data_IF_840521389126
#
_entry.id   IF_840521389126
#
_cell.length_a   1.000
_cell.length_b   1.000
_cell.length_c   1.000
_cell.angle_alpha   90.00
_cell.angle_beta   90.00
_cell.angle_gamma   90.00
#
_symmetry.space_group_name_H-M   'P 1'
#
loop_
_entity.id
_entity.type
_entity.pdbx_description
1 polymer ?
#
# COMPACT_ATOMS: atom_id res chain seq x y z
N UNK A 1 -13.18 5.57 7.72
CA UNK A 1 -12.10 4.41 7.32
C UNK A 1 -11.80 5.32 6.17
N UNK A 2 -10.68 5.84 5.78
CA UNK A 2 -9.94 6.14 5.08
C UNK A 2 -8.63 5.43 4.68
N UNK A 3 -8.12 4.90 3.35
CA UNK A 3 -6.94 4.57 2.93
C UNK A 3 -5.85 5.44 2.75
N UNK A 4 -4.74 5.23 3.34
CA UNK A 4 -3.77 6.18 3.34
C UNK A 4 -2.44 5.30 2.72
N UNK A 5 -1.73 5.63 2.20
CA UNK A 5 -0.44 6.04 1.90
C UNK A 5 0.57 6.43 2.50
N UNK A 6 1.78 5.97 2.88
CA UNK A 6 3.11 6.60 4.01
C UNK A 6 4.03 6.48 3.46
N UNK A 7 4.97 6.61 3.48
CA UNK A 7 6.69 6.35 3.22
C UNK A 7 7.31 6.13 4.22
N UNK A 8 8.03 5.36 4.50
CA UNK A 8 9.15 5.45 5.29
C UNK A 8 10.99 6.07 4.53
N UNK A 9 11.31 6.87 5.24
CA UNK A 9 12.52 7.28 4.51
C UNK A 9 13.54 6.94 5.92
N UNK A 10 14.77 6.75 5.01
CA UNK A 10 15.96 7.75 5.62
C UNK A 10 16.49 8.58 6.93
N UNK A 11 16.52 8.93 8.79
CA UNK A 11 16.21 10.00 8.80
C UNK A 11 17.16 11.40 8.49
N UNK A 12 18.03 10.70 7.97
CA UNK A 12 19.11 11.67 7.18
C UNK A 12 18.39 13.02 6.34
N UNK A 13 17.00 12.28 5.47
CA UNK A 13 16.30 12.25 4.52
C UNK A 13 15.80 13.97 4.61
N UNK A 14 16.19 15.15 4.38
CA UNK A 14 15.92 16.61 4.17
C UNK A 14 14.96 16.42 3.56
N UNK A 15 13.15 16.61 3.79
CA UNK A 15 11.89 16.77 3.61
C UNK A 15 12.09 18.07 1.96
N UNK A 16 12.95 19.32 2.50
CA UNK A 16 13.25 19.84 1.73
C UNK A 16 14.07 20.09 0.57
N UNK A 17 14.58 19.40 0.40
CA UNK A 17 15.85 19.55 -0.36
C UNK A 17 14.73 18.05 -1.48
N UNK A 18 14.48 17.17 -1.10
CA UNK A 18 13.03 16.08 -2.34
C UNK A 18 11.69 16.99 -2.52
N UNK A 19 11.51 18.24 -1.66
CA UNK A 19 10.28 18.99 -1.92
C UNK A 19 9.86 19.22 -3.63
N UNK A 20 10.89 19.65 -4.24
CA UNK A 20 10.59 19.70 -5.67
C UNK A 20 10.38 18.07 -6.46
N UNK A 21 10.59 17.21 -6.14
CA UNK A 21 10.21 16.38 -6.80
C UNK A 21 9.05 15.84 -6.20
N UNK A 22 8.49 16.22 -5.02
CA UNK A 22 7.02 15.65 -4.06
C UNK A 22 6.12 16.32 -4.71
N UNK A 23 6.24 17.64 -4.97
CA UNK A 23 5.77 18.41 -5.76
C UNK A 23 5.34 18.27 -7.20
N UNK A 24 5.99 18.01 -7.90
CA UNK A 24 6.31 17.54 -9.05
C UNK A 24 4.86 16.79 -9.41
N UNK A 25 5.58 15.28 -8.59
CA UNK A 25 4.22 14.09 -8.50
C UNK A 25 2.95 14.54 -7.94
N UNK A 26 2.57 15.64 -6.71
CA UNK A 26 1.87 15.59 -6.60
C UNK A 26 1.22 14.86 -5.18
N UNK A 27 2.86 14.78 -4.34
CA UNK A 27 2.83 13.79 -3.53
C UNK A 27 2.65 14.33 -1.85
N UNK A 28 2.03 14.36 -1.23
CA UNK A 28 2.33 15.04 -0.12
C UNK A 28 2.78 14.26 0.97
N UNK A 29 4.26 15.10 1.92
CA UNK A 29 5.19 14.23 2.89
C UNK A 29 5.43 15.36 4.12
N UNK A 30 4.36 14.14 5.15
CA UNK A 30 3.86 15.12 6.10
C UNK A 30 4.48 14.01 7.64
N UNK A 31 5.23 14.27 8.58
CA UNK A 31 5.36 13.61 9.72
C UNK A 31 4.46 12.91 10.34
N UNK A 32 3.93 11.63 10.41
CA UNK A 32 3.14 11.09 11.12
C UNK A 32 4.35 10.40 12.43
N UNK A 33 3.66 10.71 13.82
CA UNK A 33 4.34 10.09 15.06
C UNK A 33 3.52 9.31 14.96
N UNK A 34 3.25 7.87 14.77
CA UNK A 34 2.37 6.93 14.86
C UNK A 34 3.61 5.78 15.57
N UNK A 35 3.62 5.42 17.37
CA UNK A 35 4.14 5.13 17.68
C UNK A 35 4.25 3.73 17.74
N UNK A 36 2.45 3.14 17.23
CA UNK A 36 2.79 1.84 17.02
C UNK A 36 4.16 1.53 15.36
N UNK A 37 3.74 1.86 14.74
CA UNK A 37 4.35 1.83 13.51
C UNK A 37 5.88 2.48 13.99
N UNK A 38 6.36 3.41 14.21
CA UNK A 38 7.68 3.81 14.65
C UNK A 38 8.52 2.84 16.04
N UNK A 39 7.63 1.83 16.20
CA UNK A 39 8.27 1.18 17.48
C UNK A 39 8.55 -0.69 16.66
N UNK A 40 8.15 -0.30 15.54
CA UNK A 40 8.17 -1.57 14.16
C UNK A 40 9.50 -1.32 13.10
N UNK A 41 9.67 0.20 12.69
CA UNK A 41 10.69 0.75 11.90
C UNK A 41 11.74 0.47 11.61
N UNK A 42 12.85 0.52 11.19
CA UNK A 42 14.17 0.79 11.71
C UNK A 42 14.84 1.60 12.70
N UNK A 43 15.64 1.30 13.31
CA UNK A 43 16.20 2.61 14.12
C UNK A 43 16.82 3.55 12.92
N UNK A 44 16.54 4.66 13.12
CA UNK A 44 17.00 5.88 11.82
C UNK A 44 16.09 5.99 10.83
N UNK A 45 15.00 5.46 10.91
CA UNK A 45 13.88 5.71 10.11
C UNK A 45 12.73 6.78 10.18
N UNK A 46 11.84 7.14 9.02
CA UNK A 46 11.16 8.55 9.34
C UNK A 46 9.59 7.67 8.98
N UNK A 47 8.73 8.22 9.34
CA UNK A 47 7.55 7.49 8.80
C UNK A 47 6.72 9.21 8.60
N UNK A 48 6.88 9.26 7.30
CA UNK A 48 5.78 10.26 6.93
C UNK A 48 4.35 9.84 5.97
N UNK A 49 3.06 10.41 5.92
CA UNK A 49 2.05 10.36 4.90
C UNK A 49 2.85 10.76 3.78
N UNK A 50 2.54 9.67 2.56
CA UNK A 50 2.32 10.14 1.43
C UNK A 50 1.32 11.23 0.45
N UNK A 51 0.00 10.77 1.48
CA UNK A 51 -0.97 11.24 0.68
C UNK A 51 -1.02 12.88 0.74
N UNK A 52 -1.59 13.51 0.04
CA UNK A 52 -1.63 14.59 -0.28
C UNK A 52 -3.18 15.43 0.02
N UNK A 53 -3.83 15.10 -0.19
CA UNK A 53 -5.19 15.39 0.41
C UNK A 53 -5.93 14.37 1.57
N UNK A 54 -7.53 14.15 0.89
CA UNK A 54 -8.30 13.52 1.83
C UNK A 54 -8.23 12.29 2.04
N UNK A 55 -7.34 11.33 0.94
CA UNK A 55 -7.38 9.71 1.19
C UNK A 55 -6.75 9.29 0.22
N UNK A 56 -6.42 7.77 -0.06
CA UNK A 56 -5.71 7.38 -1.27
C UNK A 56 -6.19 5.99 -1.76
N UNK A 57 -7.73 6.09 -1.55
CA UNK A 57 -9.37 5.07 -1.96
C UNK A 57 -8.93 4.77 -3.38
N UNK A 58 -8.61 5.93 -4.16
CA UNK A 58 -8.57 5.98 -5.96
C UNK A 58 -7.45 5.61 -6.40
N UNK A 59 -6.29 4.89 -5.09
CA UNK A 59 -5.10 4.79 -5.44
C UNK A 59 -4.95 3.15 -6.85
N UNK A 60 -4.27 3.69 -7.76
CA UNK A 60 -3.51 2.31 -8.25
C UNK A 60 -2.92 1.26 -7.63
N UNK A 61 -2.19 1.66 -6.41
CA UNK A 61 -1.02 1.11 -5.53
C UNK A 61 -2.37 -0.69 -4.35
N UNK A 62 -1.83 -1.39 -5.02
CA UNK A 62 -2.40 -2.61 -4.67
C UNK A 62 -3.89 -2.93 -5.13
N UNK A 63 -4.00 -2.18 -6.19
CA UNK A 63 -5.54 -2.25 -6.86
C UNK A 63 -5.25 -3.87 -7.54
N UNK A 64 -4.32 -4.59 -7.79
CA UNK A 64 -4.76 -6.18 -7.87
C UNK A 64 -4.53 -7.12 -6.70
N UNK A 65 -4.09 -5.83 -5.44
CA UNK A 65 -3.96 -6.77 -3.92
C UNK A 65 -4.85 -8.24 -3.95
N UNK A 66 -4.39 -9.69 -3.66
CA UNK A 66 -5.27 -10.40 -3.27
C UNK A 66 -5.51 -10.84 -2.14
N UNK A 67 -4.70 -10.14 -0.91
CA UNK A 67 -5.16 -10.25 0.46
C UNK A 67 -5.93 -8.93 0.77
N UNK A 68 -5.84 -7.93 0.23
CA UNK A 68 -6.98 -6.96 0.07
C UNK A 68 -8.45 -7.16 -0.57
N UNK A 69 -8.57 -8.15 -1.39
CA UNK A 69 -9.62 -8.54 -1.67
C UNK A 69 -10.08 -9.59 -1.07
N UNK A 70 -9.18 -10.48 -0.39
CA UNK A 70 -9.68 -11.57 0.74
C UNK A 70 -10.59 -10.97 1.97
N UNK A 71 -9.79 -9.82 2.55
CA UNK A 71 -10.12 -8.66 3.53
C UNK A 71 -11.54 -8.56 3.52
N UNK A 72 -11.70 -7.84 2.24
CA UNK A 72 -13.00 -7.24 1.67
C UNK A 72 -14.06 -8.27 1.70
N UNK A 73 -14.00 -9.62 0.88
CA UNK A 73 -14.54 -10.12 0.70
C UNK A 73 -15.23 -11.28 2.00
N UNK A 74 -13.96 -11.58 3.24
CA UNK A 74 -13.65 -12.15 4.21
C UNK A 74 -15.46 -10.99 5.35
N UNK A 75 -15.44 -9.75 4.98
CA UNK A 75 -16.56 -8.62 5.49
C UNK A 75 -17.33 -8.80 5.27
N UNK A 76 -18.06 -9.58 3.96
CA UNK A 76 -19.38 -9.35 3.18
C UNK A 76 -20.22 -10.37 3.85
N UNK A 77 -21.29 -9.72 3.44
CA UNK A 77 -22.68 -10.61 4.21
C UNK A 77 -22.61 -11.88 3.18
N UNK A 78 -21.69 -12.34 2.31
CA UNK A 78 -21.83 -13.72 2.01
C UNK A 78 -21.35 -14.46 2.72
N UNK A 79 -20.25 -14.13 3.29
CA UNK A 79 -19.33 -14.67 4.32
C UNK A 79 -20.17 -15.13 5.42
N UNK A 80 -20.90 -13.66 5.82
CA UNK A 80 -21.59 -14.04 7.08
C UNK A 80 -22.36 -14.91 7.46
N UNK A 81 -23.34 -15.13 6.18
CA UNK A 81 -24.21 -16.45 5.80
C UNK A 81 -23.58 -17.82 5.81
N UNK A 82 -22.13 -17.87 5.13
CA UNK A 82 -22.00 -18.87 4.88
C UNK A 82 -21.22 -19.45 6.82
N UNK A 83 -21.01 -18.67 7.24
CA UNK A 83 -20.65 -19.07 8.67
C UNK A 83 -22.36 -19.28 9.25
N UNK A 84 -23.56 -18.31 9.46
CA UNK A 84 -24.78 -19.10 10.13
C UNK A 84 -24.60 -20.67 9.39
N UNK A 85 -24.56 -20.81 8.19
CA UNK A 85 -24.93 -21.77 7.73
C UNK A 85 -23.86 -22.96 7.76
N UNK A 86 -22.93 -23.12 8.81
CA UNK A 86 -22.22 -23.75 9.76
C UNK A 86 -21.41 -24.53 9.06
N UNK A 87 -20.80 -23.31 8.03
CA UNK A 87 -19.49 -23.75 7.33
C UNK A 87 -18.16 -23.44 8.15
N UNK A 88 -17.27 -24.82 7.65
CA UNK A 88 -15.97 -24.25 8.47
C UNK A 88 -15.10 -23.15 8.26
N UNK A 89 -14.08 -23.08 9.18
CA UNK A 89 -12.81 -21.79 8.80
C UNK A 89 -12.18 -22.16 7.38
N UNK A 90 -11.56 -23.31 6.95
CA UNK A 90 -11.26 -23.86 6.13
C UNK A 90 -12.23 -23.79 4.48
N UNK A 91 -13.30 -24.68 4.95
CA UNK A 91 -14.42 -24.20 3.55
C UNK A 91 -14.70 -22.47 3.20
N UNK A 92 -14.53 -22.06 3.85
CA UNK A 92 -15.20 -20.08 3.52
C UNK A 92 -13.45 -20.08 2.96
N UNK A 93 -12.59 -20.57 3.84
CA UNK A 93 -10.89 -20.13 2.79
C UNK A 93 -11.16 -20.31 1.54
N UNK A 94 -11.10 -21.86 1.03
CA UNK A 94 -11.33 -22.53 0.00
C UNK A 94 -12.48 -21.77 -1.38
N UNK A 95 -13.33 -21.15 -0.52
CA UNK A 95 -14.46 -20.32 -1.24
C UNK A 95 -14.37 -19.01 -1.82
N UNK A 96 -12.84 -18.28 -1.01
CA UNK A 96 -12.94 -17.32 -1.23
C UNK A 96 -11.66 -17.27 -1.80
N UNK A 97 -10.79 -18.17 -1.74
CA UNK A 97 -9.26 -18.21 -2.75
C UNK A 97 -10.27 -18.48 -4.04
N UNK A 98 -11.11 -19.46 -4.19
CA UNK A 98 -11.93 -19.79 -5.40
C UNK A 98 -12.49 -18.46 -6.11
N UNK A 99 -13.09 -17.51 -5.71
CA UNK A 99 -14.13 -16.54 -5.75
C UNK A 99 -12.47 -15.78 -6.02
N UNK A 100 -11.92 -15.09 -5.43
CA UNK A 100 -10.74 -14.46 -5.83
C UNK A 100 -9.92 -14.50 -7.40
N UNK A 101 -9.44 -16.06 -7.54
CA UNK A 101 -9.17 -16.83 -8.58
C UNK A 101 -10.16 -16.51 -10.10
N UNK A 102 -11.54 -16.37 -9.59
CA UNK A 102 -12.66 -16.20 -10.48
C UNK A 102 -12.49 -15.09 -11.05
N UNK A 103 -12.52 -14.07 -9.73
CA UNK A 103 -12.23 -12.56 -10.22
C UNK A 103 -11.20 -12.29 -10.50
N UNK A 104 -10.41 -12.29 -10.98
CA UNK A 104 -9.10 -12.35 -11.91
C UNK A 104 -9.39 -11.70 -13.02
N UNK A 105 -10.37 -12.75 -13.43
CA UNK A 105 -11.03 -12.29 -14.82
C UNK A 105 -12.45 -11.31 -14.88
N UNK A 106 -12.88 -10.64 -13.64
CA UNK A 106 -13.88 -9.59 -13.85
C UNK A 106 -14.06 -9.07 -12.67
N UNK A 107 -13.43 -7.52 -12.69
CA UNK A 107 -14.66 -6.60 -11.38
C UNK A 107 -13.38 -6.13 -10.51
N UNK A 108 -12.26 -5.75 -10.46
CA UNK A 108 -11.96 -4.53 -9.46
C UNK A 108 -12.13 -3.26 -10.03
N UNK A 109 -12.55 -1.97 -9.13
CA UNK A 109 -12.40 -0.86 -9.85
C UNK A 109 -11.67 -1.15 -11.26
N UNK A 110 -12.96 -1.16 -12.62
CA UNK A 110 -12.16 -1.14 -13.59
C UNK A 110 -11.39 0.00 -14.31
N UNK A 111 -10.21 0.39 -13.64
CA UNK A 111 -9.26 1.12 -14.67
C UNK A 111 -8.80 1.06 -15.68
N UNK A 112 -9.92 1.44 -16.49
CA UNK A 112 -9.05 1.58 -18.26
C UNK A 112 -7.85 1.36 -18.08
N UNK A 113 -6.97 0.12 -19.15
CA UNK A 113 -5.89 -0.51 -18.68
C UNK A 113 -4.84 0.20 -18.94
N UNK A 114 -5.18 1.85 -19.92
CA UNK A 114 -4.27 2.29 -20.37
C UNK A 114 -4.20 3.41 -18.76
N UNK A 115 -4.92 3.77 -18.16
CA UNK A 115 -4.90 5.12 -17.06
C UNK A 115 -4.45 4.19 -15.86
N UNK A 116 -4.90 2.75 -15.69
CA UNK A 116 -4.23 2.06 -14.44
C UNK A 116 -2.57 2.40 -14.84
N UNK A 117 -2.34 1.54 -16.22
CA UNK A 117 -0.73 1.92 -16.90
C UNK A 117 0.03 3.45 -16.24
N UNK A 118 -0.66 4.28 -17.15
CA UNK A 118 -0.06 5.55 -16.71
C UNK A 118 -0.21 6.12 -14.87
N UNK A 119 -1.11 5.35 -14.25
CA UNK A 119 -1.10 5.86 -12.78
C UNK A 119 0.07 5.27 -12.05
N UNK A 120 -0.01 3.60 -12.72
CA UNK A 120 1.14 3.09 -12.19
C UNK A 120 2.87 3.47 -12.81
N UNK A 121 2.95 4.18 -14.11
CA UNK A 121 3.86 4.71 -14.64
C UNK A 121 4.47 6.21 -13.84
N UNK A 122 3.32 6.95 -13.12
CA UNK A 122 3.84 8.48 -12.73
C UNK A 122 4.30 7.89 -11.24
N UNK A 123 4.37 6.43 -10.64
CA UNK A 123 4.31 6.47 -9.48
C UNK A 123 5.74 5.95 -9.54
N UNK A 124 6.10 5.14 -10.34
CA UNK A 124 7.34 4.11 -11.03
C UNK A 124 8.34 5.66 -11.05
N UNK A 125 8.14 6.62 -12.41
CA UNK A 125 8.78 8.11 -12.54
C UNK A 125 9.11 8.54 -11.09
N UNK A 126 8.10 8.62 -10.16
CA UNK A 126 8.38 9.15 -8.76
C UNK A 126 9.42 8.62 -7.87
N UNK A 127 8.75 7.67 -7.85
CA UNK A 127 10.33 6.44 -6.95
C UNK A 127 11.23 6.47 -7.70
N UNK A 128 11.86 6.45 -8.81
CA UNK A 128 13.01 6.38 -9.80
C UNK A 128 13.86 7.93 -9.36
N UNK A 129 13.05 8.84 -9.64
CA UNK A 129 13.40 9.89 -9.43
C UNK A 129 13.93 10.69 -8.11
N UNK A 130 12.91 9.96 -6.97
CA UNK A 130 13.41 10.01 -5.64
C UNK A 130 14.24 9.45 -4.91
N UNK A 131 14.40 7.81 -5.72
CA UNK A 131 15.82 7.60 -5.08
C UNK A 131 17.16 7.56 -5.32
N UNK A 132 17.31 8.99 -6.27
CA UNK A 132 18.42 9.45 -6.62
C UNK A 132 18.76 10.44 -5.38
N UNK A 133 17.79 10.91 -4.58
CA UNK A 133 18.36 11.89 -3.69
C UNK A 133 17.82 11.41 -1.91
N UNK A 134 17.62 9.88 -1.85
CA UNK A 134 17.19 8.98 -0.89
C UNK A 134 18.21 7.80 -1.01
N UNK A 135 18.52 7.19 -0.14
CA UNK A 135 19.31 5.86 -0.26
C UNK A 135 18.08 4.95 -0.48
N UNK A 136 16.90 4.90 0.42
CA UNK A 136 15.83 3.89 0.43
C UNK A 136 14.21 4.68 -0.02
N UNK A 137 13.61 3.74 -0.08
CA UNK A 137 12.16 4.10 0.74
C UNK A 137 11.09 3.33 0.61
N UNK A 138 10.52 3.08 1.61
CA UNK A 138 9.53 1.99 2.16
C UNK A 138 8.25 2.83 1.62
N UNK A 139 7.11 2.12 1.00
CA UNK A 139 5.86 2.54 0.70
C UNK A 139 5.13 1.57 1.74
N UNK A 140 4.27 1.77 2.38
CA UNK A 140 3.38 1.33 3.26
C UNK A 140 1.73 1.84 3.25
N UNK A 141 0.55 1.10 2.84
CA UNK A 141 -0.54 0.92 2.98
C UNK A 141 -1.39 0.35 4.02
N UNK A 142 -2.50 1.22 4.79
CA UNK A 142 -3.20 0.50 5.58
C UNK A 142 -4.71 1.37 5.15
N UNK A 143 -5.78 0.57 5.55
CA UNK A 143 -6.94 0.99 6.32
C UNK A 143 -7.12 1.48 7.08
N UNK A 144 -7.35 3.04 7.69
CA UNK A 144 -7.29 3.40 9.03
C UNK A 144 -8.93 2.94 8.99
N UNK A 145 -9.17 2.84 10.21
CA UNK A 145 -10.48 3.06 11.39
C UNK A 145 -10.49 4.21 11.96
N UNK A 146 -9.69 5.13 12.27
CA UNK A 146 -9.03 6.15 13.43
C UNK A 146 -8.35 7.03 12.84
N UNK A 147 -7.85 7.37 13.91
CA UNK A 147 -6.79 8.77 13.68
C UNK A 147 -5.53 8.16 13.15
N UNK A 148 -4.62 8.40 12.42
CA UNK A 148 -3.38 8.23 11.81
C UNK A 148 -2.05 7.86 13.06
N UNK A 149 -2.06 9.00 13.47
CA UNK A 149 -1.40 9.31 15.12
C UNK A 149 -1.64 8.10 16.31
N UNK A 150 -3.19 7.59 15.97
CA UNK A 150 -2.79 6.60 17.73
C UNK A 150 -3.35 5.27 17.17
N UNK A 151 -3.83 4.90 15.89
CA UNK A 151 -4.24 3.55 15.84
C UNK A 151 -3.30 2.61 15.75
N UNK A 152 -3.56 1.60 16.33
CA UNK A 152 -2.74 0.38 16.60
C UNK A 152 -2.50 -0.50 15.37
N UNK A 153 -1.25 -0.31 14.60
CA UNK A 153 -1.31 -0.95 13.35
C UNK A 153 -0.11 -1.86 13.87
N UNK A 154 0.47 -2.97 12.87
CA UNK A 154 1.07 -4.34 12.88
C UNK A 154 1.46 -4.66 11.22
N UNK A 155 2.79 -3.73 11.00
CA UNK A 155 3.52 -4.20 9.95
C UNK A 155 3.71 -5.68 9.68
N UNK A 156 3.08 -6.74 8.79
CA UNK A 156 2.81 -7.87 8.64
C UNK A 156 4.28 -8.27 8.22
N UNK A 157 4.94 -7.42 7.29
CA UNK A 157 6.28 -7.87 6.68
C UNK A 157 6.99 -6.96 6.24
N UNK A 158 8.11 -6.66 5.56
CA UNK A 158 9.17 -5.66 4.90
C UNK A 158 9.67 -6.60 3.71
N UNK A 159 9.22 -6.01 2.45
CA UNK A 159 9.60 -6.71 0.97
C UNK A 159 10.56 -5.86 0.75
N UNK A 160 11.62 -6.05 0.28
CA UNK A 160 12.60 -4.98 -0.63
C UNK A 160 12.68 -5.46 -2.15
N UNK A 161 12.62 -4.65 -2.66
CA UNK A 161 12.00 -4.28 -4.00
C UNK A 161 12.96 -3.38 -5.02
N UNK A 162 13.56 -4.30 -5.84
CA UNK A 162 14.98 -3.67 -6.64
C UNK A 162 14.04 -2.87 -8.09
N UNK A 163 14.28 -1.53 -8.14
CA UNK A 163 13.81 -0.54 -8.79
C UNK A 163 14.03 -1.22 -10.30
N UNK A 164 15.16 -2.19 -10.36
CA UNK A 164 15.55 -2.30 -11.94
C UNK A 164 14.29 -3.68 -12.24
N UNK A 165 13.50 -4.10 -11.79
CA UNK A 165 13.10 -5.25 -11.44
C UNK A 165 11.44 -5.04 -11.59
N UNK A 166 10.80 -5.77 -12.07
CA UNK A 166 9.34 -5.72 -11.86
C UNK A 166 8.35 -5.04 -10.69
N UNK A 167 8.58 -3.65 -10.87
CA UNK A 167 7.99 -2.51 -10.25
C UNK A 167 6.42 -2.31 -10.08
N UNK A 168 6.28 -2.26 -12.28
CA UNK A 168 4.93 -2.56 -12.22
C UNK A 168 3.73 -3.23 -11.57
N UNK A 169 4.46 -4.44 -11.70
CA UNK A 169 3.53 -5.59 -10.73
C UNK A 169 3.60 -5.36 -9.45
N UNK A 170 4.54 -5.34 -8.68
CA UNK A 170 4.58 -4.74 -7.44
C UNK A 170 3.58 -4.17 -7.04
N UNK A 171 3.33 -2.60 -7.56
CA UNK A 171 2.93 -1.55 -7.07
C UNK A 171 1.57 -1.95 -7.27
N UNK A 172 1.40 -2.55 -8.57
CA UNK A 172 -0.41 -3.03 -8.44
C UNK A 172 -0.67 -4.22 -7.34
N UNK A 173 0.37 -5.23 -7.00
CA UNK A 173 0.16 -6.51 -6.05
C UNK A 173 0.57 -6.00 -4.66
N UNK A 174 0.81 -4.30 -4.27
CA UNK A 174 1.12 -4.46 -3.00
C UNK A 174 -0.22 -4.16 -1.85
N UNK A 175 0.15 -5.10 -1.37
CA UNK A 175 -0.89 -5.81 -0.06
C UNK A 175 -1.29 -4.71 1.42
N UNK A 176 -2.13 -4.93 2.22
CA UNK A 176 -2.31 -4.22 3.24
C UNK A 176 -1.22 -4.27 4.36
N UNK A 177 -0.69 -3.59 4.83
CA UNK A 177 0.01 -3.39 6.03
C UNK A 177 1.61 -4.50 5.96
N UNK A 178 1.90 -4.34 4.52
CA UNK A 178 3.30 -4.41 3.94
C UNK A 178 4.23 -3.30 3.58
N UNK A 179 5.63 -3.21 4.11
CA UNK A 179 5.96 -2.65 3.72
C UNK A 179 7.34 -2.51 2.38
N UNK A 180 6.85 -2.52 1.31
CA UNK A 180 7.88 -2.17 0.15
C UNK A 180 8.89 -1.59 0.35
N UNK A 181 10.01 -1.95 0.74
CA UNK A 181 11.09 -1.08 0.71
C UNK A 181 12.00 -1.08 -0.84
N UNK A 182 11.96 0.05 -1.85
CA UNK A 182 12.60 0.37 -3.22
C UNK A 182 13.71 0.69 -2.91
N UNK A 183 14.84 -0.02 -3.58
CA UNK A 183 15.93 0.58 -3.80
C UNK A 183 16.58 0.61 -4.88
N UNK A 184 17.70 1.10 -4.84
CA UNK A 184 18.63 0.66 -6.27
C UNK A 184 19.97 0.58 -5.86
N UNK A 185 20.83 -0.73 -7.14
CA UNK A 185 21.89 -1.33 -6.54
C UNK A 185 22.48 -0.69 -7.25
#
# INVERSE_FOLDING_TARGET
MCFYISAILPRETKIKDIQPIIEKYKMGFSFIDNKSIMGQIKQGELHVRATRNYCDCDSVLGSNSTGTRKKLLMESKKVKKLKQNGWSAEQIDEWLEDKIKKTKQTKGKKWWPELQRKLANEWIQFLNELINSVSKIGLFKHWYEDNLEDETITIRETKRVNLNQDIYDTLLKMDEDIVYEFYRN
#
